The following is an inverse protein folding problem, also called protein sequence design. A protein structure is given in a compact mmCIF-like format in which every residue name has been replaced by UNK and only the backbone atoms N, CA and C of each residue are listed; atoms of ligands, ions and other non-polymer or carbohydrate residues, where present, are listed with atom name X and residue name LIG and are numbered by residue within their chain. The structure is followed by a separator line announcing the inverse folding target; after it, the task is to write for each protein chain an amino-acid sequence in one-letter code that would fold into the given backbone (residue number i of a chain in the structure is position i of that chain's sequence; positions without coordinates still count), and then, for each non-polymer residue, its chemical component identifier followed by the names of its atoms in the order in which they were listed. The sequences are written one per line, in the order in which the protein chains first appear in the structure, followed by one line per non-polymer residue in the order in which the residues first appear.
data_IF_710327455304
#
_entry.id   IF_710327455304
#
_cell.length_a   1.000
_cell.length_b   1.000
_cell.length_c   1.000
_cell.angle_alpha   90.00
_cell.angle_beta   90.00
_cell.angle_gamma   90.00
#
_symmetry.space_group_name_H-M   'P 1'
#
loop_
_entity.id
_entity.type
_entity.pdbx_description
1 polymer ?
#
# COMPACT_ATOMS: atom_id res chain seq x y z
N UNK A 1 -10.23 -19.63 -9.07
CA UNK A 1 -11.00 -20.29 -9.39
C UNK A 1 -12.31 -19.09 -10.16
N UNK A 2 -13.28 -19.54 -10.75
CA UNK A 2 -13.82 -18.66 -11.15
C UNK A 2 -15.05 -19.35 -11.91
N UNK A 3 -15.77 -18.30 -11.57
CA UNK A 3 -17.10 -18.56 -12.41
C UNK A 3 -17.67 -17.79 -13.13
N UNK A 4 -18.45 -18.29 -14.40
CA UNK A 4 -18.95 -17.41 -15.27
C UNK A 4 -20.35 -17.65 -15.25
N UNK A 5 -21.58 -16.89 -15.70
CA UNK A 5 -23.13 -16.95 -15.18
C UNK A 5 -23.99 -15.57 -16.02
N UNK A 6 -24.72 -15.55 -16.29
CA UNK A 6 -25.87 -15.02 -17.00
C UNK A 6 -27.10 -14.86 -15.88
N UNK A 7 -27.66 -13.27 -15.47
CA UNK A 7 -28.69 -13.06 -14.92
C UNK A 7 -29.81 -13.55 -15.73
N UNK A 8 -29.94 -13.54 -16.96
CA UNK A 8 -31.00 -13.89 -18.12
C UNK A 8 -30.51 -14.68 -18.57
N UNK A 9 -31.28 -15.49 -19.34
CA UNK A 9 -30.72 -15.98 -20.94
C UNK A 9 -30.27 -15.56 -22.11
N UNK A 10 -30.80 -14.27 -22.55
CA UNK A 10 -30.23 -13.60 -23.47
C UNK A 10 -28.95 -12.09 -23.29
N UNK A 11 -28.86 -12.22 -21.99
CA UNK A 11 -27.98 -11.11 -21.84
C UNK A 11 -26.37 -11.42 -21.77
N UNK A 12 -25.36 -10.99 -22.03
CA UNK A 12 -23.90 -11.50 -21.99
C UNK A 12 -23.50 -11.88 -20.69
N UNK A 13 -22.37 -12.31 -20.53
CA UNK A 13 -22.14 -13.17 -19.38
C UNK A 13 -21.12 -12.50 -18.09
N UNK A 14 -21.53 -12.46 -17.15
CA UNK A 14 -20.77 -12.27 -16.06
C UNK A 14 -19.57 -12.96 -15.68
N UNK A 15 -18.40 -12.92 -15.04
CA UNK A 15 -17.57 -13.36 -14.56
C UNK A 15 -16.58 -13.47 -13.39
N UNK A 16 -16.72 -13.89 -12.58
CA UNK A 16 -16.29 -14.11 -11.53
C UNK A 16 -14.67 -14.33 -11.12
N UNK A 17 -13.85 -13.84 -10.86
CA UNK A 17 -12.72 -14.67 -10.72
C UNK A 17 -12.05 -14.37 -9.19
N UNK A 18 -11.19 -15.58 -8.38
CA UNK A 18 -10.57 -15.30 -7.78
C UNK A 18 -9.15 -16.16 -7.29
N UNK A 19 -8.56 -15.46 -6.64
CA UNK A 19 -7.40 -16.41 -6.45
C UNK A 19 -7.34 -16.47 -5.14
N UNK A 20 -6.64 -17.60 -4.91
CA UNK A 20 -6.11 -17.95 -3.57
C UNK A 20 -5.77 -19.10 -2.85
N UNK A 21 -5.11 -18.95 -1.98
CA UNK A 21 -4.01 -20.15 -1.66
C UNK A 21 -4.49 -20.57 -0.22
N UNK A 22 -3.90 -21.69 -0.74
CA UNK A 22 -4.51 -23.15 0.49
C UNK A 22 -2.95 -23.15 1.76
N UNK A 23 -3.44 -22.76 2.92
CA UNK A 23 -2.34 -23.23 3.87
C UNK A 23 -2.73 -24.49 4.80
N UNK A 24 -3.43 -25.78 4.29
CA UNK A 24 -3.48 -26.61 4.99
C UNK A 24 -2.33 -27.71 4.35
N UNK A 25 -2.01 -28.94 5.05
CA UNK A 25 -0.81 -29.49 4.67
C UNK A 25 -1.19 -30.50 4.01
N UNK A 26 -2.23 -31.20 4.25
CA UNK A 26 -3.33 -32.55 3.91
C UNK A 26 -4.01 -31.98 2.83
N UNK A 27 -3.66 -33.23 1.36
CA UNK A 27 -4.54 -32.94 0.50
C UNK A 27 -5.99 -33.22 0.44
N UNK A 28 -6.45 -33.95 1.52
CA UNK A 28 -7.63 -34.12 1.48
C UNK A 28 -8.31 -33.26 2.26
N UNK A 29 -7.38 -32.54 2.87
CA UNK A 29 -8.32 -30.99 3.74
C UNK A 29 -8.23 -29.88 2.52
N UNK A 30 -7.42 -29.67 1.87
CA UNK A 30 -7.33 -28.57 0.71
C UNK A 30 -8.48 -29.55 0.02
N UNK A 31 -8.52 -30.68 -0.28
CA UNK A 31 -10.04 -30.97 -0.89
C UNK A 31 -11.41 -30.19 -0.98
N UNK A 32 -11.17 -31.27 0.66
CA UNK A 32 -12.82 -30.47 1.23
C UNK A 32 -12.74 -29.01 1.23
N UNK A 33 -11.88 -27.76 1.04
CA UNK A 33 -12.02 -26.77 1.68
C UNK A 33 -12.50 -25.75 0.49
N UNK A 34 -11.42 -26.70 -0.92
CA UNK A 34 -11.62 -25.96 -2.59
C UNK A 34 -13.03 -26.44 -2.45
N UNK A 35 -13.46 -27.49 -2.13
CA UNK A 35 -14.89 -28.17 -2.43
C UNK A 35 -15.92 -27.40 -2.03
N UNK A 36 -15.73 -26.55 -0.59
CA UNK A 36 -16.66 -25.75 -0.22
C UNK A 36 -16.46 -24.30 -0.34
N UNK A 37 -15.45 -24.05 -1.08
CA UNK A 37 -15.51 -22.35 -1.46
C UNK A 37 -15.92 -22.54 -3.05
N UNK A 38 -15.72 -23.28 -3.56
CA UNK A 38 -16.52 -23.24 -4.96
C UNK A 38 -17.82 -23.40 -5.09
N UNK A 39 -18.67 -24.18 -3.69
CA UNK A 39 -20.17 -24.34 -3.87
C UNK A 39 -20.85 -22.45 -3.28
N UNK A 40 -19.66 -22.27 -1.85
CA UNK A 40 -19.80 -20.67 -1.68
C UNK A 40 -19.86 -19.79 -2.83
N UNK A 41 -18.91 -20.01 -4.00
CA UNK A 41 -18.82 -18.92 -4.88
C UNK A 41 -20.04 -19.61 -5.86
N UNK A 42 -20.25 -20.25 -6.11
CA UNK A 42 -21.72 -20.94 -6.77
C UNK A 42 -22.50 -19.82 -6.29
N UNK A 43 -23.25 -20.77 -4.75
CA UNK A 43 -23.96 -19.79 -4.11
C UNK A 43 -23.90 -18.52 -4.03
N UNK A 44 -22.99 -17.61 -3.91
CA UNK A 44 -22.56 -16.26 -4.04
C UNK A 44 -22.79 -15.43 -5.29
N UNK A 45 -22.97 -16.79 -6.15
CA UNK A 45 -23.19 -15.75 -7.59
C UNK A 45 -24.64 -15.45 -8.17
N UNK A 46 -25.24 -16.91 -7.35
CA UNK A 46 -26.84 -17.06 -7.69
C UNK A 46 -27.67 -16.06 -6.69
N UNK A 47 -26.66 -15.60 -5.37
CA UNK A 47 -27.81 -15.20 -4.24
C UNK A 47 -27.52 -13.95 -3.63
N UNK A 48 -26.17 -12.94 -4.32
CA UNK A 48 -25.65 -12.04 -3.95
C UNK A 48 -24.48 -11.52 -4.68
N UNK A 49 -24.89 -11.38 -6.23
CA UNK A 49 -24.05 -10.80 -7.34
C UNK A 49 -24.41 -9.02 -7.48
N UNK A 50 -25.67 -8.89 -7.02
CA UNK A 50 -25.72 -7.45 -6.82
C UNK A 50 -25.49 -6.73 -5.21
N UNK A 51 -25.13 -7.34 -4.70
CA UNK A 51 -24.30 -7.22 -3.06
C UNK A 51 -23.08 -7.90 -3.01
N UNK A 52 -21.78 -7.47 -3.89
CA UNK A 52 -20.33 -8.14 -3.62
C UNK A 52 -19.83 -8.22 -2.49
N UNK A 53 -20.27 -6.89 -1.73
CA UNK A 53 -19.51 -7.08 0.11
C UNK A 53 -19.95 -8.30 0.50
N UNK A 54 -21.64 -8.58 0.81
CA UNK A 54 -22.10 -9.57 1.09
C UNK A 54 -21.41 -11.24 0.16
N UNK A 55 -21.54 -11.27 -0.81
CA UNK A 55 -20.51 -12.17 -1.89
C UNK A 55 -19.45 -12.60 -0.86
N UNK A 56 -18.40 -11.51 -0.63
CA UNK A 56 -17.67 -11.69 0.11
C UNK A 56 -17.14 -12.46 0.94
N UNK A 57 -18.19 -12.01 2.09
CA UNK A 57 -18.50 -12.44 3.13
C UNK A 57 -19.15 -14.25 3.28
N UNK A 58 -19.56 -14.19 2.18
CA UNK A 58 -19.92 -15.86 1.94
C UNK A 58 -19.04 -16.45 1.57
N UNK A 59 -17.83 -16.33 0.87
CA UNK A 59 -16.99 -17.22 0.70
C UNK A 59 -16.34 -17.82 1.46
N UNK A 60 -16.28 -17.34 2.54
CA UNK A 60 -15.58 -18.35 3.96
C UNK A 60 -16.49 -18.86 4.49
N UNK A 61 -17.68 -19.12 4.13
CA UNK A 61 -18.38 -19.66 5.00
C UNK A 61 -18.39 -21.60 5.40
N UNK A 62 -18.13 -21.88 6.24
CA UNK A 62 -17.96 -22.83 6.89
C UNK A 62 -16.50 -23.19 6.67
N UNK A 63 -15.44 -21.98 6.35
CA UNK A 63 -14.35 -22.18 6.16
C UNK A 63 -13.52 -21.54 7.14
N UNK A 64 -12.27 -22.60 7.55
CA UNK A 64 -11.84 -21.49 8.72
C UNK A 64 -10.87 -20.13 7.94
N UNK A 65 -10.69 -19.29 8.58
CA UNK A 65 -9.86 -18.12 8.01
C UNK A 65 -8.76 -18.80 7.89
N UNK A 66 -7.84 -19.54 8.46
CA UNK A 66 -6.37 -20.22 8.77
C UNK A 66 -6.16 -20.88 7.69
N UNK A 67 -7.66 -21.60 6.97
CA UNK A 67 -7.29 -22.14 5.88
C UNK A 67 -6.95 -21.91 4.52
N UNK A 68 -7.39 -20.81 4.16
CA UNK A 68 -6.91 -20.03 2.74
C UNK A 68 -6.77 -18.83 3.29
N UNK A 69 -6.30 -18.00 2.11
CA UNK A 69 -6.07 -17.04 1.94
C UNK A 69 -6.60 -16.28 0.20
N UNK A 70 -7.53 -15.52 0.59
CA UNK A 70 -8.07 -15.03 -1.18
C UNK A 70 -7.55 -13.68 -1.18
N UNK A 71 -6.54 -13.84 -2.00
CA UNK A 71 -5.70 -12.67 -2.16
C UNK A 71 -6.20 -11.65 -3.45
N UNK A 72 -6.89 -11.84 -4.47
CA UNK A 72 -7.39 -11.44 -5.39
C UNK A 72 -8.72 -11.55 -5.57
N UNK A 73 -9.71 -11.07 -6.11
CA UNK A 73 -11.30 -10.85 -6.73
C UNK A 73 -11.53 -9.90 -7.43
N UNK A 74 -11.89 -10.46 -8.92
CA UNK A 74 -12.14 -9.42 -10.03
C UNK A 74 -13.82 -9.94 -10.11
N UNK A 75 -14.48 -9.04 -10.48
CA UNK A 75 -15.65 -8.93 -10.98
C UNK A 75 -15.77 -8.08 -12.47
N UNK A 76 -16.59 -8.80 -14.00
CA UNK A 76 -16.53 -8.31 -15.05
C UNK A 76 -18.04 -8.85 -15.71
N UNK A 77 -18.52 -7.82 -15.96
CA UNK A 77 -19.78 -8.22 -16.86
C UNK A 77 -20.68 -7.24 -16.96
N UNK A 78 -22.04 -7.32 -17.56
CA UNK A 78 -22.66 -6.24 -17.54
C UNK A 78 -23.51 -6.10 -16.62
N UNK A 79 -23.54 -7.31 -15.25
CA UNK A 79 -24.53 -6.79 -14.26
C UNK A 79 -23.35 -6.80 -12.97
N UNK A 80 -22.17 -6.30 -13.49
CA UNK A 80 -21.15 -5.87 -12.29
C UNK A 80 -20.63 -4.35 -12.52
N UNK A 81 -20.79 -3.93 -13.78
CA UNK A 81 -20.31 -2.68 -14.06
C UNK A 81 -20.04 -1.93 -13.18
N UNK A 82 -20.76 -1.74 -12.15
CA UNK A 82 -20.59 -0.50 -10.88
C UNK A 82 -19.88 -1.00 -9.92
N UNK A 83 -19.69 -2.42 -10.33
CA UNK A 83 -18.69 -2.59 -8.68
C UNK A 83 -17.06 -2.21 -9.37
N UNK A 84 -16.48 -1.67 -8.70
CA UNK A 84 -14.96 -1.09 -8.03
C UNK A 84 -14.35 -2.44 -7.66
N UNK A 85 -13.29 -3.02 -8.26
CA UNK A 85 -12.66 -4.22 -8.37
C UNK A 85 -11.43 -3.92 -7.10
N UNK A 86 -11.38 -2.32 -6.72
CA UNK A 86 -9.68 -1.92 -5.86
C UNK A 86 -11.14 -1.81 -4.57
N UNK A 87 -12.04 -1.38 -4.28
CA UNK A 87 -12.89 -1.26 -3.48
C UNK A 87 -13.00 -3.20 -3.04
N UNK A 88 -13.14 -3.87 -3.86
CA UNK A 88 -13.34 -5.40 -3.33
C UNK A 88 -12.13 -5.90 -2.80
N UNK A 89 -10.91 -5.63 -2.89
CA UNK A 89 -9.54 -5.90 -2.75
C UNK A 89 -9.44 -5.09 -1.51
N UNK A 90 -9.76 -3.93 -0.95
CA UNK A 90 -10.03 -3.50 -0.08
C UNK A 90 -10.91 -4.38 1.32
N UNK A 91 -12.11 -4.87 0.61
CA UNK A 91 -12.87 -5.23 1.89
C UNK A 91 -12.11 -6.55 1.84
N UNK A 92 -11.34 -7.56 1.22
CA UNK A 92 -10.15 -8.55 0.99
C UNK A 92 -9.31 -8.63 3.04
N UNK A 93 -8.39 -7.54 2.25
CA UNK A 93 -7.66 -6.84 3.70
C UNK A 93 -8.37 -6.44 4.94
N UNK A 94 -9.56 -5.68 4.79
CA UNK A 94 -10.77 -5.11 5.63
C UNK A 94 -11.15 -6.61 6.39
N UNK A 95 -11.53 -7.95 6.07
CA UNK A 95 -12.47 -8.65 6.38
C UNK A 95 -10.94 -9.81 7.03
N UNK A 96 -9.46 -9.60 7.36
CA UNK A 96 -8.71 -10.33 6.89
C UNK A 96 -8.51 -11.68 6.67
N UNK A 97 -9.05 -11.35 5.13
CA UNK A 97 -8.43 -12.91 3.99
C UNK A 97 -7.41 -12.68 3.50
N UNK A 98 -6.54 -11.39 3.40
CA UNK A 98 -5.34 -11.64 3.50
C UNK A 98 -4.73 -10.18 3.66
N UNK A 99 -3.51 -10.06 3.95
CA UNK A 99 -2.83 -9.03 4.83
C UNK A 99 -2.22 -7.91 3.86
N UNK A 100 -2.49 -8.28 2.61
CA UNK A 100 -2.11 -7.20 1.49
C UNK A 100 -2.69 -7.46 -0.11
N UNK A 101 -2.97 -6.33 -1.10
CA UNK A 101 -3.41 -6.23 -2.32
C UNK A 101 -3.07 -5.29 -3.14
N UNK A 102 -2.13 -5.89 -4.17
CA UNK A 102 -1.41 -4.46 -4.96
C UNK A 102 -2.74 -4.47 -6.38
N UNK A 103 -2.58 -3.13 -6.61
CA UNK A 103 -3.26 -2.23 -7.71
C UNK A 103 -2.28 -2.15 -8.97
N UNK A 104 -2.49 -2.00 -10.34
CA UNK A 104 -1.44 -1.37 -11.33
C UNK A 104 -2.16 -0.06 -11.67
N UNK A 105 -1.29 0.48 -12.54
CA UNK A 105 -1.58 1.88 -12.98
C UNK A 105 -2.83 2.07 -13.71
N UNK A 106 -3.32 0.86 -14.37
CA UNK A 106 -5.08 1.16 -14.73
C UNK A 106 -5.44 0.68 -13.51
N UNK A 107 -5.79 0.80 -12.45
CA UNK A 107 -6.66 0.41 -11.55
C UNK A 107 -6.92 -1.50 -11.47
N UNK A 108 -5.83 -1.82 -11.68
CA UNK A 108 -6.16 -3.40 -12.59
C UNK A 108 -5.64 -4.25 -10.93
N UNK A 109 -6.62 -4.91 -10.51
CA UNK A 109 -5.86 -6.14 -9.83
C UNK A 109 -4.72 -6.92 -10.09
N UNK A 110 -3.45 -6.86 -9.05
CA UNK A 110 -2.18 -7.13 -9.67
C UNK A 110 -1.67 -8.87 -8.64
N UNK A 111 -1.74 -9.99 -9.21
CA UNK A 111 -0.80 -10.79 -8.64
C UNK A 111 0.76 -10.80 -7.56
N UNK A 112 1.10 -10.44 -6.27
CA UNK A 112 1.45 -9.89 -5.72
C UNK A 112 3.26 -11.13 -6.17
N UNK A 113 2.44 -12.24 -6.26
CA UNK A 113 3.57 -13.46 -7.03
C UNK A 113 3.90 -13.11 -8.35
N UNK A 114 3.17 -13.02 -9.38
CA UNK A 114 3.65 -12.48 -10.86
C UNK A 114 4.44 -11.00 -10.94
N UNK A 115 4.10 -9.87 -10.32
CA UNK A 115 4.47 -9.03 -10.06
C UNK A 115 6.12 -8.77 -9.90
N UNK A 116 5.74 -9.43 -8.17
CA UNK A 116 7.45 -9.25 -7.26
C UNK A 116 7.96 -9.81 -7.77
N UNK A 117 8.16 -11.72 -8.48
CA UNK A 117 8.68 -12.38 -8.26
C UNK A 117 10.46 -12.17 -9.39
N UNK A 118 11.46 -12.54 -8.34
CA UNK A 118 12.65 -12.56 -8.98
C UNK A 118 13.04 -10.91 -9.41
N UNK A 119 12.19 -9.71 -8.78
CA UNK A 119 12.71 -8.53 -8.74
C UNK A 119 12.94 -7.79 -7.78
N UNK A 120 13.75 -6.61 -8.14
CA UNK A 120 14.53 -5.49 -6.74
C UNK A 120 12.99 -4.85 -6.62
N UNK A 121 12.48 -4.38 -5.29
CA UNK A 121 11.43 -4.25 -4.51
C UNK A 121 12.05 -3.04 -4.12
N UNK A 122 11.18 -1.91 -4.62
CA UNK A 122 11.27 -0.17 -3.84
C UNK A 122 10.28 0.27 -3.65
N UNK A 123 9.61 0.07 -2.11
CA UNK A 123 8.30 0.80 -1.60
C UNK A 123 8.63 2.00 -0.81
N UNK A 124 7.63 2.95 -1.03
CA UNK A 124 7.65 4.09 -0.08
C UNK A 124 5.91 3.69 0.91
N UNK A 125 5.92 4.32 1.87
CA UNK A 125 4.77 4.29 2.88
C UNK A 125 4.24 5.80 2.74
N UNK A 126 3.10 6.18 2.68
CA UNK A 126 2.35 7.07 3.17
C UNK A 126 0.80 7.49 2.99
N UNK A 127 0.36 7.87 3.80
CA UNK A 127 -1.33 8.60 3.77
C UNK A 127 -1.59 9.17 2.02
N UNK A 128 -0.66 9.14 1.22
CA UNK A 128 -1.14 10.06 -0.32
C UNK A 128 -2.50 10.59 0.12
N UNK A 129 -2.57 11.36 0.48
CA UNK A 129 -4.16 12.33 0.97
C UNK A 129 -3.71 13.88 0.69
N UNK A 130 -3.91 14.31 -0.33
CA UNK A 130 -3.38 13.81 -1.55
C UNK A 130 -2.26 13.50 -1.69
N UNK A 131 -1.85 12.85 -2.52
CA UNK A 131 0.15 13.17 -3.12
C UNK A 131 0.25 14.34 -3.30
N UNK A 132 1.55 14.44 -3.21
CA UNK A 132 2.09 15.57 -3.12
C UNK A 132 3.56 15.77 -3.64
N UNK A 133 4.12 16.81 -4.22
CA UNK A 133 5.43 17.06 -5.11
C UNK A 133 6.43 16.62 -3.86
N UNK A 134 6.35 16.33 -2.58
CA UNK A 134 7.70 15.80 -1.98
C UNK A 134 7.24 14.38 -2.08
N UNK A 135 6.15 13.84 -2.11
CA UNK A 135 6.19 12.44 -2.18
C UNK A 135 6.61 12.03 -3.70
N UNK A 136 6.80 12.44 -4.63
CA UNK A 136 7.28 12.30 -6.12
C UNK A 136 8.77 12.48 -5.98
N UNK A 137 9.20 14.29 -5.33
CA UNK A 137 10.64 13.77 -5.20
C UNK A 137 11.38 12.75 -4.58
N UNK A 138 10.64 12.66 -3.14
CA UNK A 138 11.26 11.61 -2.17
C UNK A 138 11.30 10.00 -3.59
N UNK A 139 10.52 9.63 -4.34
CA UNK A 139 10.22 8.46 -4.29
C UNK A 139 11.35 8.11 -6.01
N UNK A 140 11.48 9.26 -6.66
CA UNK A 140 12.06 9.73 -7.62
C UNK A 140 13.63 9.60 -7.63
N UNK A 141 14.32 10.63 -6.28
CA UNK A 141 15.65 10.31 -5.56
C UNK A 141 15.72 8.93 -5.02
N UNK A 142 14.77 8.56 -4.41
CA UNK A 142 15.28 7.12 -4.05
C UNK A 142 15.51 6.10 -5.25
N UNK A 143 14.62 6.06 -5.91
CA UNK A 143 14.74 5.30 -7.25
C UNK A 143 16.11 5.68 -7.71
N UNK A 144 16.66 6.86 -7.92
CA UNK A 144 17.63 6.96 -8.83
C UNK A 144 19.38 6.40 -8.09
N UNK A 145 18.83 6.85 -6.56
CA UNK A 145 19.84 6.23 -5.83
C UNK A 145 19.97 4.37 -5.12
N UNK A 146 18.75 3.86 -5.61
CA UNK A 146 18.23 2.62 -5.21
C UNK A 146 18.87 1.60 -6.82
N UNK A 147 18.86 2.37 -8.04
CA UNK A 147 19.02 1.74 -8.97
C UNK A 147 20.30 1.78 -9.44
N UNK A 148 21.11 3.11 -8.86
CA UNK A 148 22.34 3.74 -9.15
C UNK A 148 23.42 2.35 -8.00
N UNK A 149 22.70 1.68 -7.64
CA UNK A 149 23.50 0.29 -6.79
C UNK A 149 24.00 -0.80 -7.66
N UNK A 150 25.12 -1.27 -7.72
CA UNK A 150 25.67 -2.25 -8.79
C UNK A 150 24.72 -3.44 -8.49
N UNK A 151 23.98 -4.14 -7.68
CA UNK A 151 23.28 -4.64 -7.26
C UNK A 151 22.08 -4.63 -7.61
N UNK A 152 21.46 -3.97 -7.78
CA UNK A 152 20.11 -3.70 -8.45
C UNK A 152 20.32 -3.83 -10.31
N UNK A 153 19.12 -4.57 -10.50
CA UNK A 153 18.95 -3.85 -12.21
C UNK A 153 17.47 -3.17 -12.33
N UNK A 154 17.85 -2.49 -12.42
CA UNK A 154 16.67 -1.19 -13.08
C UNK A 154 15.37 -1.72 -13.99
N UNK A 155 15.91 -2.55 -14.74
CA UNK A 155 14.67 -3.20 -15.75
C UNK A 155 13.65 -4.48 -14.70
N UNK A 156 14.17 -4.87 -13.99
CA UNK A 156 13.88 -5.34 -12.89
C UNK A 156 13.58 -5.37 -11.62
N UNK A 157 13.19 -3.77 -11.38
CA UNK A 157 13.18 -2.84 -10.91
C UNK A 157 11.46 -2.93 -9.81
N UNK A 158 10.67 -3.26 -9.21
CA UNK A 158 9.21 -2.29 -8.62
C UNK A 158 9.22 -1.35 -7.97
N UNK A 159 8.48 -0.73 -8.55
CA UNK A 159 8.26 0.57 -7.64
C UNK A 159 6.69 0.28 -7.05
N UNK A 160 6.91 0.20 -5.62
CA UNK A 160 5.04 0.12 -4.75
C UNK A 160 4.88 1.66 -4.17
N UNK A 161 3.74 1.98 -4.05
CA UNK A 161 3.23 3.20 -3.38
C UNK A 161 2.26 1.71 -2.34
N UNK A 162 2.82 2.48 -1.14
CA UNK A 162 2.24 1.53 0.07
C UNK A 162 1.27 2.24 1.05
N UNK A 163 -0.22 2.12 1.16
CA UNK A 163 -1.33 2.34 1.97
C UNK A 163 -1.43 1.66 2.73
N UNK A 164 -1.00 1.80 4.16
CA UNK A 164 -1.42 0.73 5.09
C UNK A 164 -3.38 1.25 5.66
N UNK A 165 -4.32 0.48 6.26
CA UNK A 165 -4.77 0.52 6.62
C UNK A 165 -5.31 1.34 7.38
N UNK A 166 -3.93 1.10 8.81
CA UNK A 166 -4.30 2.43 9.47
C UNK A 166 -4.30 3.96 9.30
N UNK A 167 -3.72 3.76 7.93
CA UNK A 167 -3.83 5.24 7.34
C UNK A 167 -5.11 5.74 6.66
N UNK A 168 -5.73 4.42 6.56
CA UNK A 168 -7.56 5.08 6.18
C UNK A 168 -8.11 4.95 7.34
N UNK A 169 -8.05 4.22 8.85
CA UNK A 169 -8.41 4.28 9.78
C UNK A 169 -8.28 5.93 10.68
N UNK A 170 -8.25 6.66 10.23
CA UNK A 170 -6.91 7.81 11.24
C UNK A 170 -8.21 8.62 11.65
N UNK A 171 -9.42 8.79 11.13
CA UNK A 171 -10.74 9.74 11.44
C UNK A 171 -11.77 8.59 12.15
N UNK A 172 -11.17 7.21 12.64
CA UNK A 172 -11.65 7.02 13.43
C UNK A 172 -12.72 5.27 13.10
N UNK A 173 -13.14 5.77 11.62
CA UNK A 173 -13.93 4.96 10.62
C UNK A 173 -12.66 4.71 9.73
N UNK A 174 -12.80 3.76 8.89
CA UNK A 174 -12.49 2.94 7.85
C UNK A 174 -13.48 4.05 6.58
N UNK A 175 -12.93 4.88 6.02
CA UNK A 175 -13.42 6.06 4.84
C UNK A 175 -12.98 5.24 3.49
N UNK A 176 -14.32 4.75 2.84
CA UNK A 176 -13.85 4.02 1.77
C UNK A 176 -13.75 4.74 0.30
N UNK A 177 -14.38 6.00 0.49
CA UNK A 177 -14.61 7.19 -0.28
C UNK A 177 -12.94 7.60 -0.06
N UNK A 178 -12.22 7.95 0.61
CA UNK A 178 -11.15 8.26 1.00
C UNK A 178 -9.76 7.69 0.22
N UNK A 179 -10.21 6.12 0.69
CA UNK A 179 -9.33 5.28 -0.09
C UNK A 179 -9.65 5.20 -2.12
N UNK A 180 -11.03 5.13 -2.08
CA UNK A 180 -10.67 5.04 -3.65
C UNK A 180 -10.14 6.56 -4.06
N UNK A 181 -10.60 7.66 -3.63
CA UNK A 181 -9.66 8.60 -3.84
C UNK A 181 -8.20 8.95 -4.11
N UNK A 182 -7.23 8.23 -3.04
CA UNK A 182 -5.91 8.06 -2.92
C UNK A 182 -5.70 7.03 -3.88
N UNK A 183 -6.47 5.98 -4.41
CA UNK A 183 -5.89 5.05 -5.34
C UNK A 183 -6.09 5.35 -6.84
N UNK A 184 -7.31 6.49 -7.13
CA UNK A 184 -7.34 7.09 -8.34
C UNK A 184 -6.28 7.76 -8.69
N UNK A 185 -6.27 8.76 -8.05
CA UNK A 185 -4.93 9.31 -8.23
C UNK A 185 -3.66 8.92 -8.13
N UNK A 186 -3.20 8.06 -7.73
CA UNK A 186 -1.84 7.19 -7.93
C UNK A 186 -1.71 5.88 -8.95
N UNK A 187 -3.15 5.63 -9.11
CA UNK A 187 -2.94 5.03 -10.62
C UNK A 187 -3.09 6.52 -11.90
N UNK A 188 -3.78 7.39 -11.36
CA UNK A 188 -3.61 8.54 -12.46
C UNK A 188 -2.57 8.74 -12.92
N UNK A 189 -1.23 8.85 -12.01
CA UNK A 189 0.05 8.95 -11.91
C UNK A 189 0.98 7.66 -12.40
N UNK A 190 0.12 6.63 -12.99
CA UNK A 190 1.15 5.44 -13.53
C UNK A 190 1.60 4.64 -12.17
N UNK A 191 1.18 4.57 -10.80
CA UNK A 191 1.86 4.23 -10.02
C UNK A 191 1.15 2.94 -9.65
N UNK A 192 2.19 1.60 -9.27
CA UNK A 192 1.95 0.60 -8.71
C UNK A 192 1.16 0.71 -6.95
N UNK A 193 -0.11 0.75 -6.49
CA UNK A 193 -0.10 0.63 -5.47
C UNK A 193 0.15 -0.48 -4.59
N UNK A 194 0.56 -0.13 -3.11
CA UNK A 194 0.10 -1.84 -2.32
C UNK A 194 -0.78 -1.35 -1.29
N UNK A 195 -1.59 -1.95 -1.16
CA UNK A 195 -2.49 -1.77 0.68
C UNK A 195 -2.48 -3.06 1.11
N UNK A 196 -2.03 -2.58 2.83
CA UNK A 196 -1.59 -3.38 3.09
C UNK A 196 -2.44 -3.06 4.51
N UNK A 197 -2.18 -4.25 5.32
CA UNK A 197 -2.61 -4.27 6.93
C UNK A 197 -1.52 -3.99 8.23
N UNK A 198 0.01 -4.30 7.26
CA UNK A 198 1.27 -3.89 7.88
C UNK A 198 2.01 -2.74 8.06
N UNK A 199 1.23 -2.72 9.44
CA UNK A 199 1.53 -1.81 10.85
C UNK A 199 3.18 -1.45 10.69
N UNK A 200 3.77 -2.47 10.91
CA UNK A 200 5.15 -2.69 11.13
C UNK A 200 5.80 -3.16 9.97
N UNK A 201 6.98 -2.34 9.63
CA UNK A 201 7.98 -2.52 8.30
C UNK A 201 8.50 -3.94 7.77
N UNK A 202 8.73 -4.69 9.53
CA UNK A 202 9.28 -5.99 9.39
C UNK A 202 8.43 -6.81 8.80
N UNK A 203 6.68 -7.00 8.92
CA UNK A 203 5.72 -7.57 8.15
C UNK A 203 5.75 -7.13 6.84
N UNK A 204 5.43 -6.05 6.14
CA UNK A 204 5.99 -6.01 4.91
C UNK A 204 7.60 -5.63 4.24
N UNK A 205 8.77 -6.49 4.65
CA UNK A 205 9.81 -6.52 4.25
C UNK A 205 9.63 -8.05 4.69
N UNK A 206 9.46 -9.08 5.50
CA UNK A 206 9.07 -10.62 5.35
C UNK A 206 8.17 -10.90 3.92
N UNK A 207 7.05 -10.25 3.78
CA UNK A 207 6.33 -10.39 2.31
C UNK A 207 6.86 -10.24 1.27
N UNK A 208 7.93 -9.18 1.44
CA UNK A 208 8.08 -8.98 0.23
C UNK A 208 9.27 -9.74 0.04
N UNK A 209 10.07 -10.40 1.03
CA UNK A 209 10.90 -11.67 1.39
C UNK A 209 10.11 -13.12 0.72
N UNK A 210 8.90 -13.07 1.07
CA UNK A 210 7.87 -14.34 0.36
C UNK A 210 8.20 -14.84 -1.03
N UNK A 211 7.91 -13.70 -1.58
CA UNK A 211 8.03 -13.26 -3.06
C UNK A 211 9.45 -13.40 -3.90
N UNK A 212 10.79 -12.41 -3.34
CA UNK A 212 11.87 -11.71 -4.17
C UNK A 212 12.64 -12.03 -2.96
N UNK A 213 13.66 -12.85 -3.20
CA UNK A 213 15.29 -12.88 -2.85
C UNK A 213 16.26 -11.81 -3.22
N UNK A 214 15.47 -10.63 -4.08
CA UNK A 214 16.78 -9.24 -4.75
C UNK A 214 16.61 -8.34 -3.83
N UNK A 215 17.79 -7.31 -3.58
CA UNK A 215 17.53 -6.20 -3.25
C UNK A 215 16.18 -5.64 -2.94
N UNK A 216 15.75 -4.93 -1.44
CA UNK A 216 14.99 -4.40 -1.14
C UNK A 216 15.00 -2.64 -0.95
N UNK A 217 14.50 -1.89 -1.14
CA UNK A 217 14.23 -0.53 -0.59
C UNK A 217 13.14 -0.06 0.14
N UNK A 218 13.36 0.70 1.09
CA UNK A 218 12.27 1.91 1.56
C UNK A 218 12.58 2.57 1.41
N UNK A 219 11.83 3.63 1.17
CA UNK A 219 12.07 5.34 1.03
C UNK A 219 10.99 5.87 1.83
N UNK A 220 11.77 6.92 2.84
CA UNK A 220 10.95 7.16 4.25
C UNK A 220 11.76 8.80 4.21
N UNK A 221 10.43 9.79 4.97
CA UNK A 221 11.22 10.91 6.06
C UNK A 221 11.99 10.53 7.14
N UNK A 222 12.30 11.41 7.60
CA UNK A 222 13.02 11.31 8.85
C UNK A 222 12.62 11.02 10.23
N UNK A 223 10.71 11.30 10.04
CA UNK A 223 9.92 11.45 11.06
C UNK A 223 9.34 9.78 10.98
N UNK A 224 9.27 9.30 9.66
CA UNK A 224 8.97 7.80 9.25
C UNK A 224 10.24 6.87 10.12
N UNK A 225 11.34 7.46 9.84
CA UNK A 225 12.49 7.08 10.55
C UNK A 225 12.65 6.97 11.97
N UNK A 226 12.11 7.83 12.53
CA UNK A 226 11.80 7.99 13.80
C UNK A 226 11.09 7.04 14.68
N UNK A 227 9.56 6.95 13.67
CA UNK A 227 8.52 5.49 14.36
C UNK A 227 9.31 4.30 14.04
N UNK A 228 9.73 4.07 13.21
CA UNK A 228 10.73 2.76 13.27
C UNK A 228 11.10 2.26 13.96
N UNK A 229 11.81 3.22 14.75
CA UNK A 229 12.47 3.05 16.19
C UNK A 229 11.65 3.27 17.67
N UNK A 230 10.39 3.48 17.10
CA UNK A 230 9.00 3.28 17.85
C UNK A 230 9.24 1.60 19.00
N UNK A 231 9.13 1.83 20.52
CA UNK A 231 8.99 0.35 21.12
C UNK A 231 7.33 0.10 21.02
N UNK A 232 6.64 0.80 21.15
CA UNK A 232 5.37 0.97 21.27
C UNK A 232 4.53 -0.11 20.18
N UNK A 233 5.20 -0.01 19.13
CA UNK A 233 4.90 -1.21 17.67
C UNK A 233 5.69 -2.93 17.76
N UNK A 234 6.31 -3.03 19.03
CA UNK A 234 6.96 -4.26 19.08
C UNK A 234 6.71 -4.95 19.88
N UNK A 235 5.66 -4.51 20.96
CA UNK A 235 5.06 -4.88 22.34
C UNK A 235 4.89 -6.72 22.05
N UNK A 236 3.90 -6.99 21.10
CA UNK A 236 3.79 -8.35 20.65
C UNK A 236 4.87 -9.32 20.52
N UNK A 237 6.41 -8.83 20.04
CA UNK A 237 7.22 -9.87 20.11
C UNK A 237 8.12 -9.90 21.00
N UNK A 238 8.07 -10.95 21.46
CA UNK A 238 9.36 -12.00 22.15
C UNK A 238 10.53 -11.40 22.28
N UNK A 239 11.43 -10.99 21.20
CA UNK A 239 12.25 -10.23 21.43
C UNK A 239 12.27 -8.70 21.10
N UNK A 240 11.15 -8.40 21.05
CA UNK A 240 11.45 -6.71 20.97
C UNK A 240 11.21 -6.22 19.75
N UNK A 241 11.88 -4.71 19.81
CA UNK A 241 12.20 -4.28 18.78
C UNK A 241 13.23 -5.09 18.23
N UNK A 242 14.31 -5.75 18.71
CA UNK A 242 15.64 -6.54 18.50
C UNK A 242 15.32 -7.47 17.50
N UNK A 243 13.75 -8.38 17.49
CA UNK A 243 13.37 -9.10 16.93
C UNK A 243 13.13 -8.85 15.44
N UNK A 244 12.31 -7.54 15.90
CA UNK A 244 12.04 -6.87 14.52
C UNK A 244 13.07 -6.41 13.39
N UNK A 245 13.72 -6.13 14.02
CA UNK A 245 15.13 -5.58 13.35
C UNK A 245 15.87 -6.52 12.59
N UNK A 246 16.07 -8.16 13.55
CA UNK A 246 16.87 -8.97 12.87
C UNK A 246 16.08 -9.29 11.96
N UNK A 247 14.61 -9.59 11.87
CA UNK A 247 14.01 -9.81 10.49
C UNK A 247 14.34 -9.18 9.54
N UNK A 248 13.67 -7.88 9.84
CA UNK A 248 14.53 -6.11 8.83
C UNK A 248 15.71 -6.46 7.92
N UNK A 249 16.71 -7.00 8.47
CA UNK A 249 18.37 -6.46 8.36
C UNK A 249 18.47 -8.09 8.06
N UNK A 250 17.96 -9.29 8.49
CA UNK A 250 18.54 -10.29 7.59
C UNK A 250 18.42 -10.53 6.10
N UNK A 251 17.24 -9.35 6.09
CA UNK A 251 17.01 -9.38 3.72
C UNK A 251 18.29 -8.13 3.22
N UNK A 252 18.63 -8.22 2.01
CA UNK A 252 18.88 -7.41 1.52
C UNK A 252 18.18 -6.22 1.28
N UNK A 253 18.17 -5.52 2.57
CA UNK A 253 17.33 -4.15 2.69
C UNK A 253 18.52 -3.32 2.59
N UNK A 254 17.93 -1.74 1.97
CA UNK A 254 18.00 -0.26 2.29
C UNK A 254 17.46 0.62 2.35
N UNK A 255 17.83 1.44 3.46
CA UNK A 255 16.13 2.37 4.12
C UNK A 255 16.82 3.64 3.56
N UNK A 256 16.40 4.66 2.50
CA UNK A 256 17.08 5.65 1.80
C UNK A 256 16.32 7.08 2.62
N UNK A 257 16.52 7.61 2.94
CA UNK A 257 15.60 8.63 4.07
C UNK A 257 15.82 10.31 3.65
N UNK A 258 14.97 10.52 3.08
CA UNK A 258 14.87 11.95 2.79
C UNK A 258 14.55 13.11 3.64
N UNK A 259 15.16 14.25 3.21
CA UNK A 259 15.72 14.83 4.42
C UNK A 259 13.97 16.04 4.79
N UNK A 260 14.51 16.38 5.95
CA UNK A 260 13.13 17.22 6.17
C UNK A 260 13.71 18.38 7.12
N UNK A 261 13.03 19.67 6.27
CA UNK A 261 13.85 21.09 6.81
C UNK A 261 13.09 21.25 8.13
N UNK A 262 13.46 21.39 9.07
CA UNK A 262 12.99 22.55 10.66
C UNK A 262 13.19 23.54 10.07
N UNK A 263 11.69 23.91 9.99
CA UNK A 263 11.09 25.74 9.86
C UNK A 263 11.22 26.67 11.25
N UNK A 264 10.89 25.82 12.21
CA UNK A 264 10.77 25.88 13.70
C UNK A 264 11.81 26.16 14.36
N UNK A 265 13.68 26.01 13.85
CA UNK A 265 14.90 25.86 13.97
C UNK A 265 15.51 26.11 13.05
N UNK A 266 15.50 27.03 12.38
CA UNK A 266 16.37 27.89 11.81
C UNK A 266 16.85 27.81 10.29
N UNK A 267 15.74 26.54 9.77
CA UNK A 267 15.50 25.65 8.36
C UNK A 267 16.61 24.79 8.44
N UNK A 268 16.93 24.12 9.53
CA UNK A 268 18.30 23.12 9.94
C UNK A 268 17.35 21.61 9.07
N UNK A 269 18.68 21.25 8.77
CA UNK A 269 18.24 20.07 7.47
C UNK A 269 18.14 18.69 8.15
N UNK A 270 17.29 18.00 8.86
CA UNK A 270 17.06 17.17 9.62
C UNK A 270 17.70 15.68 8.42
N UNK A 271 18.43 14.97 8.91
CA UNK A 271 18.38 13.84 8.00
C UNK A 271 18.40 12.47 8.72
N UNK A 272 19.06 11.34 8.13
CA UNK A 272 19.24 9.89 9.46
C UNK A 272 19.54 10.54 10.62
N UNK A 273 20.77 10.88 11.21
CA UNK A 273 21.44 10.76 11.90
C UNK A 273 20.58 11.88 13.14
N UNK A 274 19.62 12.71 12.77
CA UNK A 274 18.75 13.53 13.33
C UNK A 274 17.52 12.80 13.88
N UNK A 275 17.23 11.55 13.77
CA UNK A 275 16.52 10.95 13.43
C UNK A 275 15.91 10.58 15.80
N UNK A 276 14.82 11.05 16.12
CA UNK A 276 14.77 10.56 17.47
C UNK A 276 14.56 9.32 18.19
N UNK A 277 15.81 8.21 18.40
CA UNK A 277 16.02 7.15 18.66
C UNK A 277 16.12 7.19 20.49
N UNK A 278 15.05 6.57 21.21
CA UNK A 278 15.84 6.18 22.55
C UNK A 278 16.96 5.73 22.37
N UNK A 279 17.75 6.19 23.56
CA UNK A 279 19.51 6.25 23.58
C UNK A 279 19.92 4.46 23.11
N UNK A 280 18.87 3.91 24.16
CA UNK A 280 19.52 2.36 24.07
C UNK A 280 19.26 1.72 22.51
N UNK A 281 19.11 2.42 21.56
CA UNK A 281 19.20 1.74 20.52
C UNK A 281 19.94 2.54 19.13
N UNK A 282 19.96 3.84 20.06
CA UNK A 282 21.01 4.28 19.27
C UNK A 282 22.64 3.78 18.61
N UNK A 283 22.95 2.65 19.50
CA UNK A 283 24.07 1.59 18.96
C UNK A 283 23.71 1.07 17.78
N UNK A 284 22.17 0.29 17.83
CA UNK A 284 21.61 -0.11 16.98
C UNK A 284 21.18 0.87 15.68
N UNK A 285 21.22 2.19 15.29
CA UNK A 285 20.87 2.67 14.32
C UNK A 285 22.65 2.82 13.81
N UNK A 286 23.18 3.29 14.98
CA UNK A 286 24.84 3.82 14.10
C UNK A 286 25.78 1.90 13.48
N UNK A 287 25.30 1.29 13.64
CA UNK A 287 25.47 -0.31 13.67
C UNK A 287 24.85 -0.25 12.01
N UNK A 288 23.68 0.39 11.85
CA UNK A 288 22.88 -0.13 10.44
C UNK A 288 23.77 1.15 9.48
N UNK A 289 23.63 2.65 9.88
CA UNK A 289 24.48 3.43 9.29
C UNK A 289 25.81 2.86 8.92
N UNK A 290 26.39 2.37 9.72
CA UNK A 290 27.84 2.13 9.50
C UNK A 290 27.37 1.12 8.18
N UNK A 291 26.98 0.10 8.40
CA UNK A 291 26.61 -0.68 7.54
C UNK A 291 25.67 -0.54 6.05
N UNK A 292 25.74 0.86 6.07
CA UNK A 292 24.92 1.17 4.21
C UNK A 292 23.45 0.76 4.41
N UNK A 293 23.59 0.42 5.54
CA UNK A 293 21.81 -0.12 5.52
C UNK A 293 20.83 1.36 5.26
N UNK A 294 21.17 2.09 6.00
CA UNK A 294 20.58 3.31 6.28
C UNK A 294 21.55 4.62 5.54
N UNK A 295 20.60 4.93 4.39
CA UNK A 295 21.05 6.26 3.39
C UNK A 295 20.51 7.40 3.62
N UNK A 296 20.93 8.29 3.30
CA UNK A 296 20.82 9.57 3.64
C UNK A 296 20.70 9.87 1.89
N UNK A 297 19.11 10.65 1.35
CA UNK A 297 18.88 10.92 0.21
C UNK A 297 19.44 12.48 0.05
N UNK A 298 20.34 12.59 -0.74
CA UNK A 298 21.67 13.80 -0.59
C UNK A 298 20.80 14.72 -1.49
N UNK A 299 20.33 14.82 -2.57
CA UNK A 299 20.19 15.67 -3.64
C UNK A 299 18.30 15.45 -3.65
N UNK A 300 17.62 16.79 -3.43
CA UNK A 300 16.48 17.10 -2.80
C UNK A 300 15.85 17.97 -3.25
N UNK A 301 14.84 18.75 -3.27
CA UNK A 301 14.09 20.33 -3.88
C UNK A 301 13.77 20.72 -2.55
N UNK A 302 14.90 21.62 -1.99
CA UNK A 302 14.32 22.85 -1.00
C UNK A 302 13.30 23.35 -1.50
N UNK A 303 12.94 23.94 -2.31
CA UNK A 303 11.41 24.33 -2.59
C UNK A 303 10.46 23.83 -2.30
N UNK A 304 10.23 22.84 -1.86
CA UNK A 304 8.99 22.02 -1.70
C UNK A 304 9.04 21.23 -0.58
N UNK A 305 9.62 21.01 0.27
CA UNK A 305 10.05 20.69 2.02
C UNK A 305 8.97 21.35 2.57
N UNK A 306 8.54 21.96 2.74
CA UNK A 306 7.31 22.49 3.44
C UNK A 306 5.87 22.38 2.61
N UNK A 307 5.58 21.62 1.95
CA UNK A 307 4.94 20.91 1.64
C UNK A 307 4.09 19.89 2.61
N UNK A 308 2.73 19.86 3.16
CA UNK A 308 2.35 18.86 4.05
C UNK A 308 1.08 18.42 3.41
N UNK A 309 0.78 17.18 3.59
CA UNK A 309 -0.54 17.01 2.64
C UNK A 309 -1.88 16.88 3.56
N UNK A 310 -1.56 17.08 4.78
CA UNK A 310 -2.84 17.42 5.99
C UNK A 310 -2.93 19.27 5.79
N UNK A 311 -1.84 19.75 5.01
CA UNK A 311 -2.28 21.01 4.61
C UNK A 311 -3.20 21.20 3.72
N UNK A 312 -2.44 20.60 2.58
CA UNK A 312 -3.20 20.70 1.14
C UNK A 312 -5.29 19.78 1.09
N UNK A 313 -5.40 18.99 2.18
CA UNK A 313 -6.54 18.49 2.33
C UNK A 313 -7.40 19.26 2.90
N UNK A 314 -7.19 20.18 3.95
CA UNK A 314 -7.63 21.40 4.52
C UNK A 314 -7.92 22.42 3.98
N UNK A 315 -6.84 22.88 2.67
CA UNK A 315 -7.45 23.71 1.67
C UNK A 315 -8.26 23.36 0.82
N UNK A 316 -7.87 22.16 -0.10
CA UNK A 316 -9.05 21.39 -0.84
C UNK A 316 -10.40 21.26 0.12
N UNK A 317 -10.77 21.06 0.71
CA UNK A 317 -11.98 20.60 1.77
C UNK A 317 -12.85 22.27 2.03
N UNK A 318 -11.60 23.59 2.62
CA UNK A 318 -12.34 24.59 2.39
C UNK A 318 -12.10 25.47 0.84
N UNK A 319 -11.89 25.11 0.23
CA UNK A 319 -12.30 25.46 -1.32
C UNK A 319 -11.28 26.71 -1.03
N UNK A 320 -10.24 26.72 -0.87
CA UNK A 320 -9.17 28.03 -0.95
C UNK A 320 -8.10 27.71 -2.08
N UNK A 321 -7.77 28.97 -2.23
CA UNK A 321 -6.70 29.21 -3.46
C UNK A 321 -5.35 28.45 -3.21
N UNK A 322 -4.54 27.88 -3.89
CA UNK A 322 -2.73 27.81 -4.13
C UNK A 322 -2.32 26.03 -3.69
N UNK A 323 -3.26 25.46 -3.31
CA UNK A 323 -3.05 24.19 -2.81
C UNK A 323 -2.34 23.25 -4.26
N UNK A 324 -3.07 23.81 -5.54
CA UNK A 324 -2.25 23.07 -6.47
C UNK A 324 -0.94 23.13 -7.06
N UNK A 325 -0.43 24.12 -6.57
CA UNK A 325 1.43 24.64 -6.20
C UNK A 325 1.78 23.53 -5.68
N UNK A 326 1.36 22.73 -4.79
CA UNK A 326 1.87 21.50 -3.62
C UNK A 326 1.68 20.57 -4.51
N UNK A 327 1.18 20.02 -5.68
CA UNK A 327 0.10 18.55 -5.84
C UNK A 327 1.81 18.18 -7.32
N UNK A 328 1.62 17.10 -7.71
CA UNK A 328 2.41 16.92 -8.97
C UNK A 328 1.69 17.54 -10.51
N UNK A 329 1.90 17.98 -11.45
CA UNK A 329 1.38 18.32 -12.87
C UNK A 329 0.09 17.50 -12.96
N UNK A 330 -0.86 17.94 -13.28
CA UNK A 330 -2.20 17.24 -13.79
C UNK A 330 -3.56 16.74 -12.70
N UNK A 331 -2.49 16.38 -11.28
CA UNK A 331 -3.04 15.55 -10.01
C UNK A 331 -4.58 16.81 -9.97
N UNK A 332 -4.10 18.18 -9.93
CA UNK A 332 -5.04 19.32 -9.35
C UNK A 332 -6.37 19.31 -9.93
N UNK A 333 -6.21 19.16 -11.31
CA UNK A 333 -7.31 18.78 -12.30
C UNK A 333 -8.10 17.21 -12.57
N UNK A 334 -7.33 16.63 -11.78
CA UNK A 334 -8.45 14.89 -11.41
C UNK A 334 -9.05 15.02 -10.25
N UNK A 335 -8.15 15.76 -9.68
CA UNK A 335 -9.31 16.29 -8.04
C UNK A 335 -10.66 17.55 -8.30
N UNK A 336 -10.33 18.23 -9.04
CA UNK A 336 -11.35 18.64 -9.17
C UNK A 336 -12.38 18.06 -10.40
N UNK A 337 -12.25 17.51 -11.53
CA UNK A 337 -13.09 16.86 -12.01
C UNK A 337 -13.51 15.86 -11.72
N UNK A 338 -12.86 14.83 -10.93
CA UNK A 338 -13.76 13.68 -10.03
C UNK A 338 -14.06 13.93 -8.86
N UNK A 339 -13.93 15.52 -8.30
CA UNK A 339 -14.81 15.74 -7.16
C UNK A 339 -13.91 15.46 -5.92
N UNK A 340 -12.84 15.05 -5.38
CA UNK A 340 -11.68 14.00 -4.85
C UNK A 340 -11.76 14.72 -3.29
N UNK A 341 -11.55 14.12 -2.44
CA UNK A 341 -11.49 14.46 -1.19
C UNK A 341 -12.26 15.64 -1.14
N UNK A 342 -13.31 15.27 -0.43
CA UNK A 342 -14.30 16.22 -0.57
C UNK A 342 -14.23 17.95 -1.64
N UNK A 343 -13.77 18.11 -2.51
CA UNK A 343 -13.58 19.10 -3.36
C UNK A 343 -15.06 19.55 -3.88
N UNK A 344 -15.04 20.44 -3.45
CA UNK A 344 -16.85 20.83 -3.92
C UNK A 344 -16.87 22.44 -4.88
N UNK A 345 -17.72 22.42 -5.89
CA UNK A 345 -17.51 23.37 -7.00
C UNK A 345 -17.92 24.80 -6.67
N UNK A 346 -18.16 25.32 -5.19
CA UNK A 346 -18.97 26.26 -4.43
C UNK A 346 -17.26 26.75 -3.83
N UNK A 347 -16.18 26.04 -3.65
CA UNK A 347 -15.22 26.11 -3.49
C UNK A 347 -14.27 27.44 -4.47
N UNK A 348 -14.33 29.11 -4.10
CA UNK A 348 -14.30 29.94 -4.78
C UNK A 348 -13.02 30.07 -5.21
N UNK A 349 -12.89 30.23 -6.68
CA UNK A 349 -11.34 30.32 -7.68
C UNK A 349 -10.04 31.10 -6.58
#
# INVERSE_FOLDING_TARGET
MGIRFQTTPDRETNEILIHFRLHENEAKHQQETVGRLGTNLIFGAYRHYDNPKEFLLGLYDNIDQDAIEIDLINFSGPDLEDVDNRLMSLQLIKNGYTDAVIFGPQGDNLLPAELLYKKHILAMRGSFRPVTKVNMDMIKRGYDMFTNDKKVNPEKTVVLWEITLNNLLSDGALDEQDFLDRAEILCSLGQTVLISNYQQYYKLVDYFGRFSKKRQGLVMGVNNLTELFSEKYYRDLQGGILEAFGRIFSKDLKIMVYPLIDHNNEGKVLRKTDAEVHPRFRPIMEYLIFHNRILDIEEFDHGITNIFSREVLAKIKAGEPGWEHSLPQYVDAVIREKKLFGYTKDAKP
#
